data_IF_331401060520
#
_entry.id   IF_331401060520
#
_cell.length_a   1.000
_cell.length_b   1.000
_cell.length_c   1.000
_cell.angle_alpha   90.00
_cell.angle_beta   90.00
_cell.angle_gamma   90.00
#
_symmetry.space_group_name_H-M   'P 1'
#
loop_
_entity.id
_entity.type
_entity.pdbx_description
1 polymer ?
#
# COMPACT_ATOMS: atom_id res chain seq x y z
N UNK A 1 11.96 -1.31 35.13
CA UNK A 1 10.86 -0.77 34.50
C UNK A 1 9.44 -1.40 34.97
N UNK A 2 8.36 -0.48 34.99
CA UNK A 2 6.75 -0.85 35.18
C UNK A 2 6.97 -2.11 35.27
N UNK A 3 6.90 -2.73 34.12
CA UNK A 3 6.47 -4.25 33.45
C UNK A 3 7.25 -5.37 34.42
N UNK A 4 8.44 -4.78 34.50
CA UNK A 4 9.31 -6.06 35.49
C UNK A 4 9.21 -5.96 37.09
N UNK A 5 8.67 -4.85 37.35
CA UNK A 5 8.06 -5.04 38.93
C UNK A 5 6.30 -5.44 38.74
N UNK A 6 6.04 -5.41 37.96
CA UNK A 6 4.63 -6.01 37.76
C UNK A 6 4.49 -6.99 36.52
N UNK A 7 4.44 -7.97 37.31
CA UNK A 7 5.02 -9.17 36.17
C UNK A 7 3.74 -9.72 35.30
N UNK A 8 2.32 -9.29 36.42
CA UNK A 8 1.11 -9.76 36.30
C UNK A 8 0.01 -9.11 35.75
N UNK A 9 0.48 -7.71 35.44
CA UNK A 9 -0.09 -6.15 34.89
C UNK A 9 0.67 -5.59 33.90
N UNK A 10 1.67 -6.37 33.50
CA UNK A 10 2.20 -5.42 32.12
C UNK A 10 1.36 -4.72 31.59
N UNK A 11 1.63 -3.35 31.54
CA UNK A 11 1.37 -2.76 30.56
C UNK A 11 2.22 -2.17 29.59
N UNK A 12 0.86 -2.22 27.98
CA UNK A 12 2.25 -1.81 26.39
C UNK A 12 1.46 -0.61 26.30
N UNK A 13 2.59 0.34 26.40
CA UNK A 13 2.44 2.02 25.71
C UNK A 13 1.51 1.81 24.76
N UNK A 14 1.86 1.20 23.67
CA UNK A 14 1.45 0.87 22.40
C UNK A 14 -0.19 0.38 22.88
N UNK A 15 -0.18 -0.37 23.45
CA UNK A 15 -1.65 -1.00 23.46
C UNK A 15 -2.31 0.48 24.41
N UNK A 16 -1.79 0.95 25.45
CA UNK A 16 -2.56 2.33 25.97
C UNK A 16 -2.62 3.45 25.00
N UNK A 17 -2.24 3.78 24.60
CA UNK A 17 -1.98 5.00 23.35
C UNK A 17 -3.51 3.95 22.30
N UNK A 18 -3.44 3.04 21.90
CA UNK A 18 -3.99 2.62 20.56
C UNK A 18 -5.70 2.08 21.24
N UNK A 19 -5.92 2.04 22.66
CA UNK A 19 -7.28 1.74 23.19
C UNK A 19 -7.56 3.16 23.36
N UNK A 20 -6.70 4.09 23.76
CA UNK A 20 -7.04 5.91 23.91
C UNK A 20 -7.36 6.56 22.69
N UNK A 21 -6.56 6.38 21.54
CA UNK A 21 -6.58 7.40 20.42
C UNK A 21 -7.50 6.38 19.40
N UNK A 22 -7.09 5.56 19.47
CA UNK A 22 -6.96 4.22 18.42
C UNK A 22 -6.06 4.31 17.21
N UNK A 23 -6.21 2.73 16.89
CA UNK A 23 -5.05 2.73 15.36
C UNK A 23 -4.25 3.29 14.95
N UNK A 24 -5.49 3.99 14.07
CA UNK A 24 -5.48 4.95 12.62
C UNK A 24 -4.41 6.44 13.10
N UNK A 25 -4.92 6.95 14.37
CA UNK A 25 -4.33 7.70 14.73
C UNK A 25 -2.99 8.07 15.45
N UNK A 26 -2.58 6.85 16.15
CA UNK A 26 -1.50 6.81 16.70
C UNK A 26 -0.51 5.70 15.92
N UNK A 27 -0.74 5.28 14.66
CA UNK A 27 0.26 4.98 13.59
C UNK A 27 0.13 6.24 12.85
N UNK A 28 -0.63 6.75 12.67
CA UNK A 28 -0.04 8.29 11.77
C UNK A 28 0.72 9.11 12.59
N UNK A 29 0.50 9.51 14.37
CA UNK A 29 1.05 9.67 15.09
C UNK A 29 2.80 9.40 14.77
N UNK A 30 3.34 7.81 14.76
CA UNK A 30 4.12 7.39 14.93
C UNK A 30 4.83 7.63 13.73
N UNK A 31 4.40 7.42 12.39
CA UNK A 31 5.09 8.10 11.14
C UNK A 31 5.45 9.35 11.05
N UNK A 32 4.70 10.33 11.59
CA UNK A 32 4.92 11.76 11.93
C UNK A 32 6.41 12.16 12.98
N UNK A 33 6.20 10.87 14.52
CA UNK A 33 7.27 11.18 15.21
C UNK A 33 8.51 10.70 14.82
N UNK A 34 8.38 9.77 14.00
CA UNK A 34 10.03 9.10 13.32
C UNK A 34 10.67 9.67 12.54
N UNK A 35 10.30 10.80 12.01
CA UNK A 35 10.72 11.96 10.90
C UNK A 35 11.44 13.13 11.99
N UNK A 36 11.26 13.32 13.19
CA UNK A 36 12.05 14.06 14.45
C UNK A 36 13.29 13.68 14.88
N UNK A 37 14.05 13.64 14.53
CA UNK A 37 15.59 13.29 15.11
C UNK A 37 15.01 12.79 16.85
N UNK A 38 14.70 14.29 17.98
CA UNK A 38 14.36 13.28 19.00
C UNK A 38 13.66 12.42 19.36
N UNK A 39 12.50 12.59 18.86
CA UNK A 39 11.45 11.61 19.18
C UNK A 39 11.53 9.85 18.00
N UNK A 40 13.09 9.67 17.00
CA UNK A 40 12.78 8.81 16.24
C UNK A 40 13.00 7.72 17.01
N UNK A 41 13.98 7.27 17.62
CA UNK A 41 14.24 6.00 18.33
C UNK A 41 13.01 5.37 19.25
N UNK A 42 12.47 6.60 19.98
CA UNK A 42 10.78 6.03 20.42
C UNK A 42 10.34 5.94 19.72
N UNK A 43 9.90 6.47 18.58
CA UNK A 43 8.69 6.08 17.52
C UNK A 43 9.02 5.21 16.97
N UNK A 44 9.86 4.76 16.35
CA UNK A 44 10.55 3.63 15.79
C UNK A 44 10.12 2.19 16.90
N UNK A 45 10.36 2.12 17.83
CA UNK A 45 10.39 1.09 18.99
C UNK A 45 8.84 1.39 18.82
N UNK A 46 8.29 2.63 18.79
CA UNK A 46 6.44 1.74 19.43
C UNK A 46 5.83 1.35 18.37
N UNK A 47 6.46 1.63 16.65
CA UNK A 47 6.19 1.44 15.86
C UNK A 47 6.00 -0.02 15.64
N UNK A 48 7.18 -0.71 15.89
CA UNK A 48 7.66 -2.20 15.80
C UNK A 48 6.92 -2.84 16.78
N UNK A 49 6.44 -2.61 17.93
CA UNK A 49 5.34 -3.19 18.49
C UNK A 49 4.12 -3.00 18.09
N UNK A 50 3.88 -1.93 17.48
CA UNK A 50 2.72 -1.90 16.99
C UNK A 50 2.00 -2.98 15.61
N UNK A 51 3.29 -2.92 14.74
CA UNK A 51 3.45 -4.40 13.92
C UNK A 51 2.90 -5.90 14.11
N UNK A 52 4.46 -5.76 15.05
CA UNK A 52 4.00 -6.97 15.89
C UNK A 52 2.82 -7.24 16.52
N UNK A 53 2.49 -6.24 17.33
CA UNK A 53 1.29 -5.95 17.95
C UNK A 53 0.28 -6.92 16.79
N UNK A 54 0.03 -6.30 16.15
CA UNK A 54 -1.39 -6.43 15.09
C UNK A 54 -0.70 -8.27 14.46
N UNK A 55 0.66 -8.48 13.81
CA UNK A 55 0.86 -9.80 13.64
C UNK A 55 0.39 -11.14 14.77
N UNK A 56 0.93 -10.56 15.98
CA UNK A 56 0.72 -11.66 16.83
C UNK A 56 -0.91 -11.98 17.09
N UNK A 57 -1.18 -10.71 17.18
CA UNK A 57 -3.49 -10.69 17.76
C UNK A 57 -3.66 -11.81 15.96
N UNK A 58 -2.92 -12.37 15.02
CA UNK A 58 -3.55 -12.78 13.71
C UNK A 58 -4.36 -11.97 12.83
N UNK A 59 -3.89 -10.59 12.93
CA UNK A 59 -4.50 -9.63 11.85
C UNK A 59 -4.05 -9.68 10.41
N UNK A 60 -4.57 -9.98 9.88
CA UNK A 60 -4.49 -9.79 8.09
C UNK A 60 -3.58 -8.63 7.79
N UNK A 61 -3.69 -8.32 6.81
CA UNK A 61 -3.17 -6.89 5.82
C UNK A 61 -4.84 -6.32 5.45
N UNK A 62 -6.18 -6.61 5.07
CA UNK A 62 -7.38 -6.12 5.22
C UNK A 62 -7.90 -5.60 6.62
N UNK A 63 -7.38 -6.74 7.60
CA UNK A 63 -7.80 -5.91 8.91
C UNK A 63 -6.83 -4.68 9.61
N UNK A 64 -5.47 -4.49 9.27
CA UNK A 64 -5.06 -3.88 9.46
C UNK A 64 -5.85 -2.08 8.45
N UNK A 65 -5.60 -2.59 7.12
CA UNK A 65 -6.09 -1.42 6.01
C UNK A 65 -7.74 -0.86 6.79
N UNK A 66 -8.67 -1.70 7.15
CA UNK A 66 -9.87 -1.40 7.94
C UNK A 66 -9.55 -0.51 9.20
N UNK A 67 -8.38 -0.90 10.38
CA UNK A 67 -7.81 -0.22 11.43
C UNK A 67 -7.34 0.69 10.99
N UNK A 68 -6.62 1.12 10.22
CA UNK A 68 -6.32 2.07 9.77
C UNK A 68 -7.32 3.53 9.21
N UNK A 69 -8.46 2.96 9.00
CA UNK A 69 -9.09 3.45 8.28
C UNK A 69 -9.50 4.23 6.82
N UNK A 70 -8.57 3.72 6.23
CA UNK A 70 -7.80 4.18 5.10
C UNK A 70 -9.16 3.87 3.60
N UNK A 71 -10.02 3.27 3.39
CA UNK A 71 -11.14 3.34 3.10
C UNK A 71 -11.87 4.51 3.54
N UNK A 72 -12.09 4.91 4.64
CA UNK A 72 -12.97 6.25 5.09
C UNK A 72 -12.51 7.45 4.38
N UNK A 73 -10.49 7.51 4.41
CA UNK A 73 -9.95 8.44 3.71
C UNK A 73 -9.71 8.98 2.32
N UNK A 74 -10.49 8.12 1.60
CA UNK A 74 -10.46 8.03 0.01
C UNK A 74 -9.19 8.20 -0.37
N UNK A 75 -9.48 9.26 -1.50
CA UNK A 75 -8.43 9.76 -2.16
C UNK A 75 -7.27 10.14 -1.23
N UNK A 76 -7.20 11.11 0.05
CA UNK A 76 -6.72 11.32 0.75
C UNK A 76 -5.86 10.69 1.40
N UNK A 77 -6.17 8.61 1.38
CA UNK A 77 -5.10 7.77 1.89
C UNK A 77 -4.18 8.11 1.15
N UNK A 78 -3.95 8.03 -0.31
CA UNK A 78 -2.73 7.96 -1.13
C UNK A 78 -1.52 9.41 -0.47
N UNK A 79 -2.12 9.96 0.04
CA UNK A 79 -0.77 10.63 0.81
C UNK A 79 -0.87 11.20 2.04
N UNK A 80 -1.60 10.06 2.52
CA UNK A 80 -1.66 9.74 4.21
C UNK A 80 -0.18 8.74 4.60
N UNK A 81 0.31 9.39 5.57
CA UNK A 81 1.20 8.29 6.55
C UNK A 81 0.76 6.95 7.26
N UNK A 82 -0.71 7.30 6.74
CA UNK A 82 -1.57 5.79 7.68
C UNK A 82 -1.17 4.70 6.38
N UNK A 83 -0.84 5.26 4.86
CA UNK A 83 -0.47 4.71 3.87
C UNK A 83 0.97 3.83 4.18
N UNK A 84 1.65 4.45 4.50
CA UNK A 84 3.23 4.00 4.63
C UNK A 84 3.27 3.14 6.25
N UNK A 85 2.15 2.89 7.12
CA UNK A 85 2.52 2.08 8.18
C UNK A 85 1.82 0.93 7.81
N UNK A 86 0.59 1.20 6.70
CA UNK A 86 0.29 -0.28 6.20
C UNK A 86 1.44 -0.71 5.24
N UNK A 87 2.37 -0.24 4.58
CA UNK A 87 2.90 -0.81 3.60
C UNK A 87 4.24 -1.48 4.54
N UNK A 88 4.68 -0.66 5.99
CA UNK A 88 5.58 -1.40 6.79
C UNK A 88 4.82 -2.77 7.47
N UNK A 89 3.38 -2.55 7.63
CA UNK A 89 2.67 -3.77 8.15
C UNK A 89 2.82 -4.69 6.69
N UNK A 90 2.76 -4.85 5.30
CA UNK A 90 2.96 -5.88 4.07
C UNK A 90 4.05 -6.22 4.45
N UNK A 91 4.99 -5.58 4.42
CA UNK A 91 6.27 -6.29 4.27
C UNK A 91 6.74 -6.86 5.38
N UNK A 92 6.19 -6.50 6.84
CA UNK A 92 6.54 -7.62 8.09
C UNK A 92 5.36 -8.78 8.01
N UNK A 93 4.31 -8.68 7.25
CA UNK A 93 3.29 -9.91 6.72
C UNK A 93 3.55 -10.93 5.89
N UNK A 94 4.40 -10.14 4.79
CA UNK A 94 4.76 -11.04 3.82
C UNK A 94 5.92 -12.11 4.12
N UNK A 95 6.70 -11.26 4.61
CA UNK A 95 8.51 -11.91 5.40
C UNK A 95 7.80 -13.26 6.69
N UNK A 96 6.94 -12.59 7.60
CA UNK A 96 6.88 -13.99 8.49
C UNK A 96 5.61 -14.89 7.92
N UNK A 97 4.70 -14.34 7.59
CA UNK A 97 4.32 -15.28 6.25
C UNK A 97 4.46 -16.65 5.51
N UNK A 98 5.49 -15.86 4.76
CA UNK A 98 5.66 -16.69 3.31
C UNK A 98 4.46 -16.21 2.31
N UNK A 99 3.45 -14.67 2.25
CA UNK A 99 2.51 -14.21 1.59
C UNK A 99 2.69 -13.05 0.44
N UNK A 100 2.52 -13.18 0.03
CA UNK A 100 2.62 -11.65 -1.20
C UNK A 100 1.60 -11.24 -1.64
N UNK A 101 1.30 -10.86 -0.05
CA UNK A 101 0.31 -9.46 -0.31
C UNK A 101 0.55 -8.19 -0.57
N UNK A 102 -0.14 -7.17 -1.50
CA UNK A 102 -0.08 -6.25 -2.23
C UNK A 102 -0.46 -4.96 -1.65
N UNK A 103 0.09 -3.96 -1.81
CA UNK A 103 -0.69 -2.59 -1.20
C UNK A 103 -1.88 -2.26 -1.89
N UNK A 104 -1.34 -2.51 -3.41
CA UNK A 104 -2.27 -2.20 -4.45
C UNK A 104 -3.45 -3.00 -4.41
N UNK A 105 -3.60 -4.21 -4.30
CA UNK A 105 -4.80 -5.00 -4.44
C UNK A 105 -5.59 -4.50 -3.14
N UNK A 106 -5.10 -4.32 -1.88
CA UNK A 106 -5.85 -4.09 -1.05
C UNK A 106 -6.51 -2.65 -0.90
N UNK A 107 -5.85 -1.45 -1.29
CA UNK A 107 -6.19 0.05 -1.86
C UNK A 107 -7.09 -0.60 -3.44
N UNK A 108 -7.25 -1.57 -4.02
CA UNK A 108 -8.44 -1.85 -4.81
C UNK A 108 -9.59 -2.28 -4.24
N UNK A 109 -9.44 -3.21 -3.37
CA UNK A 109 -10.82 -3.51 -3.23
C UNK A 109 -11.11 -2.22 -1.91
N UNK A 110 -11.00 -1.63 -1.43
CA UNK A 110 -11.18 -0.21 -0.69
C UNK A 110 -11.96 0.49 -1.47
N UNK A 111 -11.11 0.59 -3.03
CA UNK A 111 -11.77 1.42 -3.70
C UNK A 111 -13.08 1.15 -4.92
N UNK A 112 -13.03 -0.46 -4.60
CA UNK A 112 -14.55 -1.25 -4.94
C UNK A 112 -13.97 -1.68 -6.45
N UNK A 113 -12.39 -1.54 -6.71
CA UNK A 113 -11.83 -2.49 -7.81
C UNK A 113 -10.89 -1.81 -8.15
N UNK A 114 -9.89 -2.78 -9.14
CA UNK A 114 -8.77 -2.09 -10.01
C UNK A 114 -8.96 -0.91 -10.34
N UNK A 115 -9.56 -1.33 -11.48
CA UNK A 115 -10.50 0.12 -12.27
C UNK A 115 -10.72 1.44 -11.96
N UNK A 116 -11.68 1.13 -10.31
CA UNK A 116 -11.76 2.60 -9.89
C UNK A 116 -10.20 2.75 -8.90
N UNK A 117 -9.16 2.18 -8.40
CA UNK A 117 -7.90 2.54 -8.41
C UNK A 117 -7.63 3.21 -9.31
N UNK A 118 -7.11 2.44 -10.30
CA UNK A 118 -6.31 3.28 -11.09
C UNK A 118 -6.87 4.38 -11.80
N UNK A 119 -8.39 4.89 -11.85
CA UNK A 119 -8.81 5.94 -12.28
C UNK A 119 -9.00 6.82 -10.86
N UNK A 120 -8.66 7.01 -9.79
CA UNK A 120 -8.64 7.19 -8.53
C UNK A 120 -6.98 7.97 -8.89
N UNK A 121 -5.76 7.28 -8.98
CA UNK A 121 -4.57 7.15 -9.31
C UNK A 121 -4.23 8.25 -9.83
N UNK A 122 -5.21 7.86 -11.55
CA UNK A 122 -4.85 8.75 -12.42
C UNK A 122 -5.30 10.63 -12.24
N UNK A 123 -6.61 10.59 -10.97
CA UNK A 123 -7.15 11.57 -10.96
C UNK A 123 -6.39 12.65 -10.11
N UNK A 124 -5.71 11.79 -9.06
CA UNK A 124 -4.49 11.86 -8.35
C UNK A 124 -3.53 12.70 -8.66
N UNK A 125 -3.44 12.58 -9.77
CA UNK A 125 -1.99 13.01 -10.64
C UNK A 125 -2.13 14.04 -11.40
N UNK A 126 -3.38 14.60 -10.93
CA UNK A 126 -3.44 16.06 -12.13
C UNK A 126 -3.43 17.04 -10.74
N UNK A 127 -3.47 16.41 -9.22
CA UNK A 127 -3.12 17.57 -8.10
C UNK A 127 -1.57 17.33 -7.45
N UNK A 128 -1.05 18.79 -7.82
CA UNK A 128 0.24 18.59 -7.50
C UNK A 128 1.17 18.18 -6.77
N UNK A 129 -0.26 18.67 -5.20
CA UNK A 129 0.26 17.52 -3.45
C UNK A 129 0.26 16.15 -3.68
N UNK A 130 -0.26 15.29 -4.43
CA UNK A 130 -0.96 14.28 -4.71
C UNK A 130 0.18 13.19 -5.65
N UNK A 131 0.59 14.07 -6.53
CA UNK A 131 1.16 13.83 -8.22
C UNK A 131 1.99 12.53 -7.83
N UNK A 132 3.21 13.37 -6.82
CA UNK A 132 4.63 11.61 -7.02
C UNK A 132 3.96 10.54 -5.88
N UNK A 133 2.87 10.21 -5.13
CA UNK A 133 2.89 9.07 -4.22
C UNK A 133 1.45 8.85 -5.21
N UNK A 134 0.95 9.31 -5.96
CA UNK A 134 -0.04 8.47 -6.93
C UNK A 134 0.66 7.99 -7.95
N UNK A 135 1.64 8.60 -8.69
CA UNK A 135 2.49 7.91 -9.33
C UNK A 135 3.16 7.35 -9.37
N UNK A 136 3.87 6.92 -7.88
CA UNK A 136 4.13 5.79 -7.50
C UNK A 136 3.38 4.63 -7.04
N UNK A 137 2.46 4.88 -6.49
CA UNK A 137 1.32 3.56 -6.26
C UNK A 137 0.96 3.29 -7.79
N UNK A 138 0.60 3.90 -8.82
CA UNK A 138 0.43 3.81 -9.79
C UNK A 138 1.30 2.69 -10.61
N UNK A 139 2.08 2.91 -10.36
CA UNK A 139 3.50 2.42 -11.15
C UNK A 139 3.65 1.19 -10.38
N UNK A 140 3.42 0.90 -9.17
CA UNK A 140 3.17 -0.52 -8.02
C UNK A 140 1.78 -0.97 -8.89
N UNK A 141 0.83 -0.59 -9.61
CA UNK A 141 -0.44 -1.23 -9.93
C UNK A 141 0.11 -1.88 -11.18
N UNK A 142 0.78 -0.93 -12.12
CA UNK A 142 1.32 -1.73 -13.18
C UNK A 142 2.49 -2.79 -12.98
N UNK A 143 3.44 -2.39 -11.99
CA UNK A 143 4.37 -3.61 -12.08
C UNK A 143 2.97 -4.88 -11.33
N UNK A 144 2.27 -4.79 -10.35
CA UNK A 144 1.01 -5.60 -10.30
C UNK A 144 0.47 -6.21 -11.70
N UNK A 145 -0.06 -5.77 -12.60
CA UNK A 145 -0.65 -5.94 -13.95
C UNK A 145 0.10 -6.97 -15.07
N UNK A 146 2.01 -6.16 -14.41
CA UNK A 146 2.87 -6.88 -15.29
C UNK A 146 2.88 -8.69 -14.72
N UNK A 147 3.07 -8.74 -13.50
CA UNK A 147 3.42 -10.22 -12.73
C UNK A 147 2.06 -10.97 -12.75
N UNK A 148 0.61 -10.62 -13.02
CA UNK A 148 -0.13 -10.87 -13.50
C UNK A 148 -0.33 -11.57 -15.01
N UNK A 149 0.70 -11.05 -15.54
CA UNK A 149 0.44 -11.88 -17.06
C UNK A 149 -0.26 -10.59 -17.85
N UNK A 150 -0.89 -9.82 -17.32
CA UNK A 150 -1.64 -8.87 -18.57
C UNK A 150 -0.59 -8.07 -19.67
N UNK A 151 -1.01 -7.96 -20.39
CA UNK A 151 -0.27 -7.18 -21.56
C UNK A 151 -0.42 -5.90 -22.01
N UNK A 152 -0.26 -5.05 -22.48
CA UNK A 152 -0.71 -3.68 -22.65
C UNK A 152 -1.70 -3.40 -23.20
N UNK A 153 -2.89 -4.27 -23.91
CA UNK A 153 -4.03 -4.10 -24.62
C UNK A 153 -5.40 -4.75 -23.94
N UNK A 154 -4.95 -6.02 -23.00
CA UNK A 154 -5.68 -6.68 -22.42
C UNK A 154 -5.93 -6.08 -21.29
N UNK A 155 -5.46 -4.84 -20.76
CA UNK A 155 -5.93 -3.68 -19.58
C UNK A 155 -7.13 -3.51 -19.63
N UNK A 156 -7.29 -2.99 -20.48
CA UNK A 156 -8.76 -2.61 -21.43
C UNK A 156 -10.30 -3.35 -21.30
N UNK A 157 -9.58 -4.67 -21.58
CA UNK A 157 -10.90 -5.67 -21.29
C UNK A 157 -10.71 -6.67 -20.12
N UNK A 158 -9.50 -7.17 -19.12
CA UNK A 158 -9.48 -7.48 -17.79
C UNK A 158 -10.00 -6.73 -17.24
N UNK A 159 -9.30 -5.01 -17.02
CA UNK A 159 -9.49 -4.69 -15.87
C UNK A 159 -10.57 -3.23 -16.13
N UNK A 160 -10.78 -2.58 -17.11
CA UNK A 160 -11.50 -1.56 -17.54
C UNK A 160 -12.82 -2.56 -17.61
N UNK A 161 -13.03 -3.63 -18.25
CA UNK A 161 -14.30 -4.45 -18.64
C UNK A 161 -14.86 -3.69 -19.97
N UNK A 162 -13.85 -3.25 -20.83
CA UNK A 162 -14.73 -2.50 -22.26
C UNK A 162 -14.72 -3.79 -23.23
N UNK A 163 -15.34 -3.65 -23.58
CA UNK A 163 -15.97 -4.80 -25.01
C UNK A 163 -14.36 -4.76 -26.22
N UNK A 164 -14.23 -6.24 -26.24
CA UNK A 164 -13.23 -6.19 -27.22
C UNK A 164 -13.51 -5.86 -28.74
N UNK A 165 -15.08 -6.01 -29.17
CA UNK A 165 -15.42 -5.27 -30.36
C UNK A 165 -15.20 -3.64 -30.69
N UNK A 166 -15.48 -2.98 -29.63
CA UNK A 166 -15.86 -1.69 -28.73
C UNK A 166 -14.36 -0.99 -27.87
N UNK A 167 -13.41 -1.41 -28.21
CA UNK A 167 -12.07 -0.91 -27.88
C UNK A 167 -12.07 0.95 -27.67
N UNK A 168 -12.30 1.49 -29.05
CA UNK A 168 -12.72 2.65 -29.08
C UNK A 168 -13.94 3.53 -28.21
N UNK A 169 -14.39 2.86 -27.41
CA UNK A 169 -15.28 3.26 -26.27
C UNK A 169 -14.74 3.62 -25.29
N UNK A 170 -13.74 2.92 -24.67
CA UNK A 170 -12.90 3.56 -23.58
C UNK A 170 -12.76 5.18 -23.61
N UNK A 171 -13.04 4.98 -22.28
CA UNK A 171 -12.71 6.99 -21.88
C UNK A 171 -11.20 7.58 -21.94
N UNK A 172 -11.37 8.73 -21.86
CA UNK A 172 -10.07 9.24 -22.08
C UNK A 172 -9.22 8.93 -20.80
N UNK A 173 -9.73 8.89 -19.29
CA UNK A 173 -8.85 8.54 -18.45
C UNK A 173 -8.56 7.20 -18.44
N UNK A 174 -9.17 6.25 -19.10
CA UNK A 174 -9.23 4.78 -19.31
C UNK A 174 -7.82 3.96 -20.31
N UNK A 175 -7.92 5.25 -21.92
CA UNK A 175 -6.91 5.46 -22.55
C UNK A 175 -5.25 6.00 -22.22
N UNK A 176 -5.79 6.61 -21.15
CA UNK A 176 -4.76 7.14 -20.73
C UNK A 176 -3.65 6.39 -19.37
N UNK A 177 -4.47 6.02 -18.75
CA UNK A 177 -3.95 5.05 -17.96
C UNK A 177 -3.61 3.53 -18.74
N UNK A 178 -3.94 3.03 -20.12
CA UNK A 178 -3.14 2.39 -20.43
C UNK A 178 -2.36 2.46 -21.51
N UNK A 179 -2.11 3.53 -22.15
CA UNK A 179 -0.81 4.31 -22.78
C UNK A 179 0.52 4.45 -21.56
N UNK A 180 0.35 5.11 -20.01
CA UNK A 180 0.93 4.37 -19.43
C UNK A 180 1.21 2.90 -18.96
N UNK A 181 0.31 1.97 -18.95
CA UNK A 181 1.08 0.90 -18.71
C UNK A 181 1.91 0.77 -19.93
N UNK A 182 0.95 0.69 -20.75
CA UNK A 182 1.92 0.35 -22.67
C UNK A 182 3.85 0.65 -21.98
N UNK A 183 4.11 2.59 -21.90
CA UNK A 183 5.29 2.66 -21.77
C UNK A 183 5.95 2.23 -20.62
N UNK A 184 5.24 2.25 -19.42
CA UNK A 184 5.73 0.87 -18.14
C UNK A 184 6.15 -0.24 -18.69
N UNK A 185 5.40 -1.43 -19.28
CA UNK A 185 5.71 -2.96 -19.38
C UNK A 185 6.91 -2.65 -20.60
N UNK A 186 6.85 -1.82 -21.79
CA UNK A 186 7.98 -1.48 -22.96
C UNK A 186 9.61 -1.62 -22.11
N UNK A 187 9.30 -0.63 -21.00
CA UNK A 187 10.30 -0.09 -20.51
C UNK A 187 10.90 -1.62 -19.37
N UNK A 188 10.15 -2.12 -18.99
CA UNK A 188 10.28 -3.37 -17.97
C UNK A 188 11.23 -4.25 -19.14
N UNK A 189 10.33 -4.65 -19.99
CA UNK A 189 10.26 -5.84 -21.04
C UNK A 189 11.86 -5.40 -21.88
N UNK A 190 12.28 -4.20 -21.72
CA UNK A 190 13.36 -3.66 -22.90
C UNK A 190 14.63 -4.06 -21.74
N UNK A 191 14.68 -3.92 -20.17
CA UNK A 191 15.85 -4.06 -19.58
C UNK A 191 16.12 -5.92 -19.39
N UNK A 192 16.79 -5.80 -20.03
CA UNK A 192 17.53 -7.56 -20.10
C UNK A 192 17.43 -7.85 -18.97
N UNK A 193 16.58 -9.07 -18.65
CA UNK A 193 16.79 -10.13 -17.10
C UNK A 193 18.34 -10.54 -17.12
N UNK A 194 18.93 -9.09 -16.03
CA UNK A 194 20.47 -10.01 -16.05
C UNK A 194 20.02 -11.09 -14.81
N UNK A 195 19.73 -11.70 -14.96
CA UNK A 195 20.03 -13.18 -14.07
C UNK A 195 21.92 -13.70 -13.58
N UNK A 196 22.35 -12.40 -12.51
CA UNK A 196 23.31 -12.99 -12.59
C UNK A 196 23.72 -14.21 -12.15
N UNK A 197 24.39 -15.07 -13.04
CA UNK A 197 25.23 -16.41 -12.53
C UNK A 197 25.79 -16.15 -11.16
N UNK A 198 24.67 -17.50 -10.36
CA UNK A 198 25.41 -18.05 -9.06
C UNK A 198 26.81 -18.34 -9.33
N UNK A 199 27.91 -17.42 -8.92
CA UNK A 199 29.11 -18.30 -8.79
C UNK A 199 29.38 -19.41 -7.80
N UNK A 200 29.91 -20.44 -8.90
CA UNK A 200 30.35 -21.28 -8.20
C UNK A 200 32.20 -21.41 -7.90
#
# INVERSE_FOLDING_TARGET
MFNEKHPNSKISLIGTLTAHYGDDVVAKALVSARRAPITERMATRLQSQQLEGWLKSGKSVDDVYALLKLKQDGLAAVVSRKLEMLDDYIKLFNREKSADESVVKVMAIGFGGEDKLATALENARLHPVMNAKAKKLQNAQFAQWLDEGYDSLSVLTTVFKVEDASLAGASRSQKSIVKQFKAYYEREMRVPNVVEPRRS
#
